data_IF_287251832580
#
_entry.id   IF_287251832580
#
_cell.length_a   1.000
_cell.length_b   1.000
_cell.length_c   1.000
_cell.angle_alpha   90.00
_cell.angle_beta   90.00
_cell.angle_gamma   90.00
#
_symmetry.space_group_name_H-M   'P 1'
#
loop_
_entity.id
_entity.type
_entity.pdbx_description
1 polymer ?
#
# COMPACT_ATOMS: atom_id res chain seq x y z
N UNK A 1 -29.00 19.77 -10.59
CA UNK A 1 -27.77 19.88 -10.61
C UNK A 1 -27.47 18.38 -10.39
N UNK A 2 -27.09 17.26 -10.37
CA UNK A 2 -26.85 16.34 -10.30
C UNK A 2 -25.62 15.85 -9.40
N UNK A 3 -25.08 15.65 -8.72
CA UNK A 3 -23.74 14.86 -8.10
C UNK A 3 -23.50 13.56 -8.26
N UNK A 4 -22.51 13.45 -8.32
CA UNK A 4 -22.01 12.42 -8.67
C UNK A 4 -22.21 11.27 -7.53
N UNK A 5 -22.25 11.35 -6.05
CA UNK A 5 -22.96 11.13 -4.51
C UNK A 5 -22.85 12.08 -3.63
N UNK A 6 -23.61 12.45 -2.56
CA UNK A 6 -23.17 12.97 -1.63
C UNK A 6 -22.07 13.16 -1.29
N UNK A 7 -20.75 12.74 -1.06
CA UNK A 7 -19.44 13.28 -0.30
C UNK A 7 -18.87 14.00 -1.68
N UNK A 8 -19.78 14.00 -2.95
CA UNK A 8 -19.15 15.44 -3.70
C UNK A 8 -19.60 16.51 -3.70
N UNK A 9 -21.22 16.46 -3.71
CA UNK A 9 -21.66 17.36 -3.08
C UNK A 9 -21.77 18.07 -1.68
N UNK A 10 -21.34 17.32 -1.06
CA UNK A 10 -20.58 18.44 0.46
C UNK A 10 -18.97 18.93 -0.12
N UNK A 11 -18.16 18.11 -0.81
CA UNK A 11 -16.79 18.69 -1.28
C UNK A 11 -17.49 19.96 -2.07
N UNK A 12 -18.04 19.88 -2.76
CA UNK A 12 -18.88 20.83 -3.70
C UNK A 12 -19.18 22.12 -2.24
N UNK A 13 -20.08 21.56 -1.68
CA UNK A 13 -20.52 22.94 -0.81
C UNK A 13 -19.29 23.61 0.19
N UNK A 14 -18.55 22.89 0.76
CA UNK A 14 -17.22 22.89 0.97
C UNK A 14 -16.54 24.13 0.18
N UNK A 15 -16.09 23.65 -0.87
CA UNK A 15 -15.57 24.64 -1.69
C UNK A 15 -15.74 26.09 -1.76
N UNK A 16 -17.25 26.02 -1.99
CA UNK A 16 -18.12 27.18 -2.27
C UNK A 16 -18.17 28.25 -1.07
N UNK A 17 -18.42 27.44 -0.24
CA UNK A 17 -18.32 28.22 1.47
C UNK A 17 -16.67 29.13 1.52
N UNK A 18 -15.38 28.18 1.30
CA UNK A 18 -14.22 29.20 1.29
C UNK A 18 -14.01 29.35 -0.02
N UNK A 19 -14.56 29.60 -0.71
CA UNK A 19 -14.14 30.09 -2.51
C UNK A 19 -13.53 31.46 -2.18
N UNK A 20 -12.52 31.86 -3.03
CA UNK A 20 -11.50 33.09 -3.00
C UNK A 20 -12.07 33.72 -4.36
N UNK A 21 -11.63 32.50 -5.13
CA UNK A 21 -11.84 32.38 -6.76
C UNK A 21 -12.42 31.52 -7.81
N UNK A 22 -13.16 31.37 -8.59
CA UNK A 22 -13.06 30.63 -9.59
C UNK A 22 -13.26 31.02 -11.32
N UNK A 23 -12.47 29.71 -12.22
CA UNK A 23 -12.34 30.40 -13.37
C UNK A 23 -12.26 28.49 -14.38
N UNK A 24 -13.05 28.90 -15.22
CA UNK A 24 -12.73 27.80 -15.95
C UNK A 24 -11.26 27.69 -16.39
N UNK A 25 -11.13 25.78 -16.67
CA UNK A 25 -9.64 25.12 -16.92
C UNK A 25 -10.02 24.33 -17.80
N UNK A 26 -9.83 24.33 -19.76
CA UNK A 26 -10.54 22.98 -20.28
C UNK A 26 -11.64 22.78 -20.08
N UNK A 27 -12.32 21.44 -19.93
CA UNK A 27 -13.41 21.21 -19.49
C UNK A 27 -14.17 20.78 -17.64
N UNK A 28 -12.82 21.63 -17.25
CA UNK A 28 -13.28 21.98 -15.57
C UNK A 28 -13.33 23.30 -15.51
N UNK A 29 -13.83 23.49 -13.94
CA UNK A 29 -14.19 24.89 -13.09
C UNK A 29 -12.94 24.31 -12.25
N UNK A 30 -11.95 25.38 -12.18
CA UNK A 30 -11.24 25.34 -10.84
C UNK A 30 -11.40 26.78 -9.44
N UNK A 31 -11.14 25.88 -8.69
CA UNK A 31 -12.06 26.85 -7.35
C UNK A 31 -10.59 27.38 -6.30
N UNK A 32 -10.62 28.34 -6.41
CA UNK A 32 -9.70 28.96 -5.54
C UNK A 32 -9.61 28.98 -4.09
N UNK A 33 -9.77 28.77 -3.03
CA UNK A 33 -10.09 28.42 -2.12
C UNK A 33 -9.25 29.56 -1.08
N UNK A 34 -9.53 29.81 0.32
CA UNK A 34 -9.05 30.60 1.76
C UNK A 34 -8.07 29.47 2.48
N UNK A 35 -8.22 28.13 2.24
CA UNK A 35 -7.88 27.40 2.44
C UNK A 35 -6.16 27.47 2.41
N UNK A 36 -4.97 27.10 3.60
CA UNK A 36 -3.59 27.43 2.77
C UNK A 36 -2.87 26.28 1.83
N UNK A 37 -3.87 24.73 2.06
CA UNK A 37 -3.35 23.83 1.49
C UNK A 37 -3.85 23.28 0.67
N UNK A 38 -5.33 23.06 0.31
CA UNK A 38 -5.83 22.64 -0.45
C UNK A 38 -6.75 23.80 -2.02
N UNK A 39 -7.19 23.37 -2.86
CA UNK A 39 -7.98 23.90 -4.02
C UNK A 39 -9.10 22.89 -4.29
N UNK A 40 -9.73 22.95 -5.38
CA UNK A 40 -10.72 22.40 -5.75
C UNK A 40 -10.81 22.28 -7.29
N UNK A 41 -11.42 21.47 -7.86
CA UNK A 41 -11.59 21.42 -9.08
C UNK A 41 -13.06 20.56 -9.73
N UNK A 42 -14.08 21.03 -10.00
CA UNK A 42 -15.18 20.47 -10.74
C UNK A 42 -15.29 19.76 -12.29
N UNK A 43 -15.26 19.19 -12.20
CA UNK A 43 -16.17 18.53 -13.60
C UNK A 43 -17.23 17.72 -13.83
N UNK A 44 -18.05 18.14 -15.14
CA UNK A 44 -19.13 17.34 -15.53
C UNK A 44 -19.03 16.22 -16.31
N UNK A 45 -19.81 15.17 -16.07
CA UNK A 45 -19.46 14.08 -17.23
C UNK A 45 -21.36 13.70 -17.06
N UNK A 46 -21.82 13.37 -18.30
CA UNK A 46 -23.25 12.93 -18.36
C UNK A 46 -24.30 13.50 -17.75
N UNK A 47 -23.88 14.78 -17.15
CA UNK A 47 -25.11 15.62 -16.45
C UNK A 47 -24.26 15.18 -14.95
N UNK A 48 -23.65 14.59 -14.60
CA UNK A 48 -23.12 14.49 -13.20
C UNK A 48 -22.25 15.41 -13.12
N UNK A 49 -22.00 15.68 -11.36
CA UNK A 49 -20.75 16.69 -11.17
C UNK A 49 -20.23 15.80 -10.58
N UNK A 50 -18.72 15.74 -10.55
CA UNK A 50 -17.95 15.67 -9.99
C UNK A 50 -16.68 16.72 -9.26
N UNK A 51 -16.23 16.44 -7.54
CA UNK A 51 -15.41 17.47 -7.14
C UNK A 51 -14.35 17.16 -6.80
N UNK A 52 -12.95 17.21 -7.29
CA UNK A 52 -11.52 16.87 -6.77
C UNK A 52 -10.95 17.62 -6.20
N UNK A 53 -10.16 17.39 -4.73
CA UNK A 53 -9.65 18.24 -4.08
C UNK A 53 -7.83 18.08 -4.99
N UNK A 54 -7.12 19.09 -4.89
CA UNK A 54 -6.24 19.50 -5.44
C UNK A 54 -4.63 20.46 -4.64
N UNK A 55 -3.45 20.37 -4.76
CA UNK A 55 -2.79 21.09 -3.71
C UNK A 55 -3.32 22.36 -4.49
N UNK A 56 -2.92 23.50 -3.13
CA UNK A 56 -2.78 24.98 -3.35
C UNK A 56 -1.89 25.17 -3.99
N UNK A 57 -2.91 26.29 -5.43
CA UNK A 57 -2.18 26.66 -6.47
C UNK A 57 -1.96 25.71 -7.60
N UNK A 58 -2.18 24.45 -7.71
CA UNK A 58 -1.78 23.56 -8.08
C UNK A 58 -1.61 24.20 -10.12
N UNK A 59 -2.88 24.85 -10.21
CA UNK A 59 -2.58 25.00 -11.60
C UNK A 59 -1.94 26.48 -11.90
N UNK A 60 -0.93 26.66 -11.62
CA UNK A 60 0.20 27.28 -11.91
C UNK A 60 0.86 26.66 -13.21
N UNK A 61 0.55 25.50 -13.57
CA UNK A 61 1.07 24.56 -14.44
C UNK A 61 0.09 24.52 -15.79
N UNK A 62 -0.56 25.43 -15.77
CA UNK A 62 -1.72 25.75 -17.14
C UNK A 62 -2.17 24.13 -17.54
N UNK A 63 -2.25 23.20 -16.67
CA UNK A 63 -2.98 21.85 -17.48
C UNK A 63 -3.26 20.83 -16.22
N UNK A 64 -4.95 21.00 -16.10
CA UNK A 64 -5.63 20.19 -14.64
C UNK A 64 -5.10 19.14 -14.74
N UNK A 65 -5.11 18.16 -15.67
CA UNK A 65 -4.36 16.60 -15.89
C UNK A 65 -3.32 16.62 -14.78
N UNK A 66 -2.29 17.41 -14.72
CA UNK A 66 -0.76 17.27 -13.94
C UNK A 66 -1.66 17.76 -12.21
N UNK A 67 -2.10 18.64 -12.00
CA UNK A 67 -2.88 18.90 -10.94
C UNK A 67 -3.27 17.52 -10.23
N UNK A 68 -4.19 16.63 -11.20
CA UNK A 68 -5.10 15.25 -10.61
C UNK A 68 -4.40 14.38 -10.84
N UNK A 69 -2.97 14.53 -11.08
CA UNK A 69 -2.15 13.55 -11.06
C UNK A 69 -2.36 12.69 -12.16
N UNK A 70 -2.90 12.58 -13.12
CA UNK A 70 -3.19 11.90 -14.57
C UNK A 70 -2.79 12.54 -15.85
N UNK A 71 -2.29 11.96 -16.71
CA UNK A 71 -1.61 12.38 -18.29
C UNK A 71 -2.87 12.38 -19.15
N UNK A 72 -3.60 12.02 -19.04
CA UNK A 72 -4.82 11.65 -19.89
C UNK A 72 -5.82 12.04 -19.32
N UNK A 73 -7.36 12.35 -19.81
CA UNK A 73 -9.03 12.11 -19.63
C UNK A 73 -8.96 10.84 -20.42
N UNK A 74 -10.07 9.84 -19.96
CA UNK A 74 -10.38 8.58 -20.68
C UNK A 74 -10.84 8.41 -21.96
N UNK A 75 -11.35 9.91 -22.57
CA UNK A 75 -11.69 9.95 -23.98
C UNK A 75 -10.22 9.93 -24.86
N UNK A 76 -9.05 10.08 -24.33
CA UNK A 76 -7.95 10.60 -25.49
C UNK A 76 -6.89 10.14 -24.89
N UNK A 77 -6.54 9.12 -25.11
CA UNK A 77 -5.08 8.81 -24.40
C UNK A 77 -4.10 7.61 -25.44
N UNK A 78 -2.76 6.89 -25.28
CA UNK A 78 -2.10 6.17 -25.63
C UNK A 78 -1.91 5.15 -24.93
N UNK A 79 -2.27 3.91 -25.29
CA UNK A 79 -1.98 2.99 -24.22
C UNK A 79 -0.57 2.81 -23.99
N UNK A 80 0.51 3.19 -23.20
CA UNK A 80 1.79 3.04 -22.97
C UNK A 80 2.04 2.99 -21.84
N UNK A 81 3.47 2.59 -21.01
CA UNK A 81 3.82 2.55 -19.89
C UNK A 81 4.01 3.83 -19.10
N UNK A 82 3.74 4.33 -17.93
CA UNK A 82 3.67 5.21 -17.00
C UNK A 82 2.89 5.97 -17.11
N UNK A 83 1.49 6.20 -17.90
CA UNK A 83 0.77 6.87 -18.22
C UNK A 83 -0.55 6.52 -17.13
N UNK A 84 -1.35 7.41 -16.65
CA UNK A 84 -1.85 7.70 -16.07
C UNK A 84 -3.14 8.26 -16.31
N UNK A 85 -4.44 7.34 -16.18
CA UNK A 85 -5.44 7.99 -17.29
C UNK A 85 -6.94 8.31 -15.97
N UNK A 86 -7.08 9.52 -16.11
CA UNK A 86 -8.21 10.07 -14.96
C UNK A 86 -10.15 9.50 -15.97
N UNK A 87 -10.77 9.28 -14.79
CA UNK A 87 -11.75 8.20 -14.91
C UNK A 87 -12.50 8.82 -14.30
N UNK A 88 -13.50 10.34 -14.19
CA UNK A 88 -14.25 11.08 -12.75
C UNK A 88 -13.58 11.20 -11.75
N UNK A 89 -13.91 10.54 -10.30
CA UNK A 89 -12.29 10.31 -9.50
C UNK A 89 -11.63 9.14 -9.60
N UNK A 90 -11.30 8.58 -10.50
CA UNK A 90 -10.96 7.10 -10.18
C UNK A 90 -9.81 7.77 -11.18
N UNK A 91 -8.10 7.24 -10.50
CA UNK A 91 -7.03 7.26 -11.53
C UNK A 91 -6.63 5.63 -12.40
N UNK A 92 -6.11 5.73 -13.41
CA UNK A 92 -5.97 4.57 -13.52
C UNK A 92 -4.48 4.05 -14.07
N UNK A 93 -3.29 3.70 -13.75
CA UNK A 93 -2.26 4.14 -14.19
C UNK A 93 -1.63 2.77 -14.43
N UNK A 94 -0.92 2.77 -15.86
CA UNK A 94 -0.21 2.15 -16.57
C UNK A 94 1.15 1.13 -16.35
N UNK A 95 1.35 0.44 -15.23
CA UNK A 95 3.20 0.27 -14.58
C UNK A 95 4.02 0.02 -15.45
N UNK A 96 3.25 -1.21 -16.54
CA UNK A 96 4.19 -1.80 -17.43
C UNK A 96 3.16 -2.97 -18.30
N UNK A 97 3.91 -2.66 -19.60
CA UNK A 97 2.97 -3.47 -20.44
C UNK A 97 3.63 -4.53 -20.92
N UNK A 98 2.92 -5.33 -21.72
CA UNK A 98 3.52 -7.00 -22.31
C UNK A 98 3.57 -7.07 -23.70
N UNK A 99 3.83 -8.30 -24.14
CA UNK A 99 3.66 -8.53 -24.98
C UNK A 99 3.47 -9.82 -25.09
N UNK A 100 3.11 -10.77 -24.06
CA UNK A 100 2.50 -11.82 -23.49
C UNK A 100 3.05 -12.26 -22.14
N UNK A 101 2.16 -13.36 -22.44
CA UNK A 101 2.37 -14.24 -20.59
C UNK A 101 3.34 -14.29 -20.22
N UNK A 102 4.51 -15.01 -21.10
CA UNK A 102 5.50 -15.30 -20.56
C UNK A 102 6.47 -13.65 -20.09
N UNK A 103 6.36 -12.66 -20.72
CA UNK A 103 6.93 -11.43 -20.21
C UNK A 103 6.46 -10.99 -19.17
N UNK A 104 4.99 -11.25 -18.77
CA UNK A 104 4.46 -10.54 -17.76
C UNK A 104 4.82 -11.72 -16.66
N UNK A 105 5.04 -12.79 -16.18
CA UNK A 105 5.10 -13.88 -15.17
C UNK A 105 6.70 -13.44 -15.20
N UNK A 106 7.89 -13.50 -16.19
CA UNK A 106 9.15 -12.83 -15.82
C UNK A 106 9.36 -11.91 -14.87
N UNK A 107 8.15 -10.41 -15.84
CA UNK A 107 8.61 -9.27 -14.51
C UNK A 107 8.19 -9.42 -13.47
N UNK A 108 6.99 -10.13 -13.37
CA UNK A 108 6.62 -10.82 -11.75
C UNK A 108 7.83 -11.49 -10.85
N UNK A 109 8.45 -12.34 -11.51
CA UNK A 109 9.54 -12.91 -10.80
C UNK A 109 10.74 -11.91 -10.54
N UNK A 110 10.85 -10.76 -11.03
CA UNK A 110 12.38 -10.52 -11.58
C UNK A 110 11.92 -9.17 -10.98
N UNK A 111 11.13 -8.86 -10.75
CA UNK A 111 10.68 -7.20 -10.23
C UNK A 111 9.94 -7.20 -9.39
N UNK A 112 8.57 -7.25 -9.39
CA UNK A 112 7.16 -7.08 -8.42
C UNK A 112 7.87 -7.81 -6.98
N UNK A 113 7.93 -8.94 -7.06
CA UNK A 113 8.64 -9.72 -5.74
C UNK A 113 9.43 -9.25 -5.05
N UNK A 114 10.49 -7.95 -6.13
CA UNK A 114 11.47 -7.21 -4.94
C UNK A 114 10.87 -6.67 -4.05
N UNK A 115 9.64 -6.47 -4.44
CA UNK A 115 8.93 -5.55 -3.88
C UNK A 115 7.98 -6.34 -2.39
N UNK A 116 7.99 -7.47 -3.01
CA UNK A 116 6.98 -8.26 -2.02
C UNK A 116 7.74 -7.92 0.03
N UNK A 117 8.87 -8.21 0.22
CA UNK A 117 9.53 -8.19 1.56
C UNK A 117 9.15 -7.18 2.20
N UNK A 118 9.42 -5.20 1.57
CA UNK A 118 8.99 -4.14 2.38
C UNK A 118 7.58 -4.38 2.15
N UNK A 119 6.16 -4.71 1.51
CA UNK A 119 4.95 -5.11 1.32
C UNK A 119 4.68 -5.75 3.06
N UNK A 120 5.40 -6.71 2.68
CA UNK A 120 4.38 -7.62 4.12
C UNK A 120 5.55 -7.12 5.49
N UNK A 121 6.45 -6.51 5.14
CA UNK A 121 7.18 -5.91 6.82
C UNK A 121 6.37 -4.63 7.09
N UNK A 122 5.65 -4.30 6.03
CA UNK A 122 4.67 -2.67 6.66
C UNK A 122 3.35 -3.29 7.01
N UNK A 123 2.80 -4.40 6.36
CA UNK A 123 1.40 -5.47 6.94
C UNK A 123 1.66 -5.86 8.54
N UNK A 124 2.98 -6.29 8.50
CA UNK A 124 3.51 -6.90 10.22
C UNK A 124 3.38 -6.27 10.87
N UNK A 125 3.56 -4.47 10.52
CA UNK A 125 3.90 -3.53 12.09
C UNK A 125 2.60 -2.96 11.62
N UNK A 126 1.37 -3.26 11.35
CA UNK A 126 -0.08 -3.20 11.11
C UNK A 126 -0.04 -1.97 10.52
N UNK A 127 1.11 -1.26 10.21
CA UNK A 127 0.61 -0.42 9.37
C UNK A 127 0.26 0.22 8.19
N UNK A 128 -0.28 -0.88 7.38
CA UNK A 128 -1.36 -1.10 6.35
C UNK A 128 -1.97 -2.78 5.92
N UNK A 129 -3.12 -2.33 6.12
CA UNK A 129 -3.56 -3.39 5.42
C UNK A 129 -3.97 -3.69 4.02
N UNK A 130 -3.53 -5.47 3.53
CA UNK A 130 -3.20 -5.57 2.31
C UNK A 130 -3.56 -6.72 1.89
N UNK A 131 -4.47 -7.18 0.59
CA UNK A 131 -4.52 -8.71 -0.06
C UNK A 131 -3.60 -8.92 -1.07
N UNK A 132 -2.63 -9.56 -0.74
CA UNK A 132 -1.74 -10.18 -1.57
C UNK A 132 -1.33 -11.59 -1.66
N UNK A 133 -1.37 -12.47 -3.09
CA UNK A 133 -1.00 -13.29 -3.48
C UNK A 133 0.45 -14.13 -2.81
N UNK A 134 0.96 -13.22 -2.74
CA UNK A 134 2.78 -13.74 -2.09
C UNK A 134 2.50 -14.35 -0.55
N UNK A 135 1.62 -13.33 0.21
CA UNK A 135 1.73 -13.71 1.57
C UNK A 135 0.42 -14.96 1.70
N UNK A 136 -0.52 -15.10 1.10
CA UNK A 136 -1.47 -16.67 0.90
C UNK A 136 -0.88 -17.10 0.40
N UNK A 137 0.05 -17.49 -0.75
CA UNK A 137 0.81 -18.37 -1.18
C UNK A 137 2.36 -18.58 -0.33
N UNK A 138 2.61 -17.88 0.35
CA UNK A 138 3.64 -18.00 1.23
C UNK A 138 3.30 -19.40 2.60
N UNK A 139 1.68 -18.44 3.39
CA UNK A 139 1.47 -19.08 4.33
C UNK A 139 0.61 -20.72 3.82
N UNK A 140 0.34 -21.49 2.60
CA UNK A 140 -0.25 -21.86 2.00
C UNK A 140 0.93 -23.03 1.80
N UNK A 141 1.90 -22.73 1.92
CA UNK A 141 3.53 -23.75 1.75
C UNK A 141 3.41 -24.45 3.58
N UNK A 142 2.59 -24.09 4.23
CA UNK A 142 2.68 -24.55 5.77
C UNK A 142 4.12 -24.88 6.30
N UNK A 143 5.14 -24.00 6.04
CA UNK A 143 6.18 -23.91 6.33
C UNK A 143 6.93 -23.83 7.90
N UNK A 144 7.55 -25.46 8.36
CA UNK A 144 7.80 -25.22 9.75
C UNK A 144 8.74 -24.59 10.34
N UNK A 145 9.94 -22.91 9.74
CA UNK A 145 10.30 -22.35 9.68
C UNK A 145 9.33 -20.90 9.92
N UNK A 146 8.84 -20.94 9.04
CA UNK A 146 7.71 -19.49 9.44
C UNK A 146 6.30 -19.63 10.68
N UNK A 147 5.92 -21.20 10.69
CA UNK A 147 5.35 -21.30 12.03
C UNK A 147 6.03 -21.58 13.23
N UNK A 148 7.24 -21.84 13.47
CA UNK A 148 8.30 -21.43 14.38
C UNK A 148 8.83 -19.79 14.62
N UNK A 149 8.96 -19.12 13.58
CA UNK A 149 9.26 -17.88 14.19
C UNK A 149 7.80 -17.40 14.32
N UNK A 150 6.58 -17.28 13.93
CA UNK A 150 5.44 -16.80 14.71
C UNK A 150 5.07 -17.51 16.22
N UNK A 151 5.66 -18.74 16.74
CA UNK A 151 5.07 -19.01 17.91
C UNK A 151 6.42 -18.25 18.68
N UNK A 152 8.21 -18.42 18.42
CA UNK A 152 8.47 -17.78 19.22
C UNK A 152 8.63 -16.08 19.22
N UNK A 153 7.97 -15.65 17.91
CA UNK A 153 7.93 -14.18 17.98
C UNK A 153 6.88 -13.12 19.32
N UNK A 154 5.70 -14.32 19.42
CA UNK A 154 4.82 -13.68 21.14
C UNK A 154 5.87 -13.87 21.83
N UNK A 155 6.21 -15.20 22.54
CA UNK A 155 7.00 -15.53 23.69
C UNK A 155 8.27 -14.35 23.55
N UNK A 156 8.81 -13.73 22.80
CA UNK A 156 9.61 -13.07 22.64
C UNK A 156 9.60 -11.67 23.07
N UNK A 157 8.33 -11.22 22.87
CA UNK A 157 7.77 -10.23 22.67
C UNK A 157 7.23 -10.34 24.20
N UNK A 158 6.72 -10.96 24.67
CA UNK A 158 6.67 -10.97 26.06
C UNK A 158 7.73 -10.97 27.27
N UNK A 159 8.80 -11.95 26.71
CA UNK A 159 9.70 -12.03 27.74
C UNK A 159 10.71 -10.76 27.69
N UNK A 160 10.90 -9.81 26.34
CA UNK A 160 11.40 -8.37 26.17
C UNK A 160 10.23 -7.72 27.18
N UNK A 161 9.24 -7.36 27.13
CA UNK A 161 8.31 -6.83 27.68
C UNK A 161 8.75 -7.00 29.49
N UNK A 162 8.45 -8.02 29.80
CA UNK A 162 9.16 -8.55 31.25
C UNK A 162 10.72 -8.01 31.57
N UNK A 163 11.44 -8.14 30.76
CA UNK A 163 12.62 -7.60 31.04
C UNK A 163 13.05 -6.13 31.38
N UNK A 164 12.28 -5.66 30.14
CA UNK A 164 12.11 -4.08 29.89
C UNK A 164 11.45 -3.54 31.41
N UNK A 165 11.11 -4.13 32.14
CA UNK A 165 9.74 -3.91 33.32
C UNK A 165 10.68 -4.09 34.82
N UNK A 166 11.29 -5.35 34.67
CA UNK A 166 12.26 -5.47 35.74
C UNK A 166 13.42 -4.83 36.52
N UNK A 167 13.02 -4.24 37.33
CA UNK A 167 14.31 -3.25 38.14
C UNK A 167 15.03 -4.31 38.91
N UNK A 168 15.38 -6.11 39.16
CA UNK A 168 16.24 -6.66 39.21
C UNK A 168 16.95 -7.59 38.04
N UNK A 169 17.94 -7.33 38.02
CA UNK A 169 18.79 -8.67 36.98
C UNK A 169 18.07 -10.22 37.05
N UNK A 170 17.32 -10.82 36.23
CA UNK A 170 16.48 -11.82 36.31
C UNK A 170 16.89 -12.60 34.65
N UNK A 171 18.53 -13.48 35.75
CA UNK A 171 19.54 -14.26 34.42
C UNK A 171 18.18 -15.24 33.79
N UNK A 172 17.56 -16.06 34.78
CA UNK A 172 16.68 -16.94 33.79
C UNK A 172 15.63 -16.67 32.98
N UNK A 173 15.46 -15.39 33.01
CA UNK A 173 14.51 -14.41 31.54
C UNK A 173 15.51 -14.20 30.96
N UNK A 174 16.67 -13.57 31.38
CA UNK A 174 17.77 -13.39 29.93
C UNK A 174 18.07 -14.54 29.11
N UNK A 175 17.84 -15.44 29.84
CA UNK A 175 18.82 -16.83 29.48
C UNK A 175 18.02 -17.46 28.64
N UNK A 176 16.64 -17.53 28.87
CA UNK A 176 15.17 -17.90 27.86
C UNK A 176 15.36 -16.77 26.91
N UNK A 177 15.50 -15.10 27.35
CA UNK A 177 16.02 -14.24 25.77
C UNK A 177 16.53 -15.10 24.69
N UNK A 178 17.96 -15.05 25.30
CA UNK A 178 18.92 -15.31 24.52
C UNK A 178 18.77 -17.08 23.75
N UNK A 179 18.10 -17.53 24.40
CA UNK A 179 17.60 -18.89 23.52
C UNK A 179 16.51 -18.69 22.48
N UNK A 180 15.81 -17.79 22.94
CA UNK A 180 14.70 -17.31 21.36
C UNK A 180 15.35 -17.01 20.37
N UNK A 181 16.79 -15.71 20.89
CA UNK A 181 17.29 -14.74 20.17
C UNK A 181 18.12 -15.44 18.92
N UNK A 182 18.94 -17.01 19.61
CA UNK A 182 19.49 -18.25 19.20
C UNK A 182 18.93 -18.87 18.18
N UNK A 183 17.66 -19.41 18.43
CA UNK A 183 16.74 -19.93 17.41
C UNK A 183 16.37 -18.90 16.01
N UNK A 184 15.83 -17.58 16.60
CA UNK A 184 16.18 -16.81 15.61
C UNK A 184 17.04 -16.45 14.54
N UNK A 185 18.43 -16.92 14.81
CA UNK A 185 20.01 -16.60 14.37
C UNK A 185 20.18 -18.08 13.61
N UNK A 186 19.85 -18.86 14.22
CA UNK A 186 19.56 -20.30 13.26
C UNK A 186 18.37 -20.66 12.17
N UNK A 187 17.40 -20.10 12.50
CA UNK A 187 16.27 -19.57 11.31
C UNK A 187 16.87 -18.70 10.06
N UNK A 188 17.29 -17.59 10.45
CA UNK A 188 18.23 -16.98 9.75
C UNK A 188 19.21 -17.52 9.14
N UNK A 189 20.31 -17.91 9.42
CA UNK A 189 21.09 -18.42 8.74
C UNK A 189 21.09 -19.98 7.84
N UNK A 190 19.88 -20.65 8.41
CA UNK A 190 19.41 -22.13 7.37
C UNK A 190 18.97 -21.53 5.99
N UNK A 191 18.05 -20.28 6.38
CA UNK A 191 17.08 -19.96 5.46
C UNK A 191 18.30 -18.93 4.61
N UNK A 192 19.52 -18.23 4.99
CA UNK A 192 20.85 -17.22 4.37
C UNK A 192 19.57 -16.06 4.09
N UNK A 193 19.42 -15.64 5.17
CA UNK A 193 18.80 -14.44 5.02
C UNK A 193 19.53 -13.44 6.33
N UNK A 194 19.78 -12.25 5.96
CA UNK A 194 20.65 -11.06 7.05
C UNK A 194 19.17 -11.27 8.21
N UNK A 195 19.86 -10.24 9.45
CA UNK A 195 19.11 -10.57 10.88
C UNK A 195 18.73 -8.85 10.46
N UNK A 196 17.91 -8.39 10.53
CA UNK A 196 17.95 -6.74 10.89
C UNK A 196 17.48 -6.65 12.52
N UNK A 197 18.33 -5.43 13.37
CA UNK A 197 18.24 -5.46 14.40
C UNK A 197 16.98 -4.10 14.70
N UNK A 198 16.46 -3.81 15.43
CA UNK A 198 15.09 -3.25 15.92
C UNK A 198 15.46 -2.27 16.92
N UNK A 199 14.42 -1.13 17.02
CA UNK A 199 14.64 -0.06 17.83
C UNK A 199 14.64 -0.54 19.54
N UNK A 200 15.91 0.18 19.95
CA UNK A 200 15.84 0.48 21.48
C UNK A 200 14.54 1.00 21.72
N UNK A 201 13.83 0.21 22.26
CA UNK A 201 13.01 0.94 23.23
C UNK A 201 13.43 1.93 24.18
N UNK A 202 14.29 3.30 24.79
CA UNK A 202 14.32 4.27 25.85
C UNK A 202 13.11 3.93 26.27
N UNK A 203 12.76 4.11 27.82
CA UNK A 203 11.91 3.94 28.10
C UNK A 203 11.47 5.66 28.47
N UNK A 204 12.95 6.20 28.43
CA UNK A 204 12.25 7.57 29.34
C UNK A 204 12.86 8.86 28.70
N UNK A 205 11.90 9.12 27.65
CA UNK A 205 11.95 10.33 26.83
C UNK A 205 11.08 11.81 28.17
N UNK A 206 13.11 12.29 29.03
CA UNK A 206 12.22 13.18 29.93
C UNK A 206 11.61 12.75 31.48
N UNK A 207 12.29 12.98 32.41
CA UNK A 207 11.85 13.11 33.46
C UNK A 207 12.80 12.89 34.71
N UNK A 208 13.62 13.64 34.99
CA UNK A 208 15.05 13.77 36.08
C UNK A 208 15.82 12.77 36.22
N UNK A 209 17.65 13.18 35.52
CA UNK A 209 18.40 12.68 35.68
C UNK A 209 18.73 13.65 37.28
N UNK A 210 18.46 13.37 38.54
CA UNK A 210 19.42 14.13 39.90
C UNK A 210 20.76 13.88 39.55
N UNK A 211 21.44 15.27 39.52
CA UNK A 211 22.90 15.08 39.60
C UNK A 211 23.87 13.81 40.66
N UNK A 212 23.73 12.89 41.14
CA UNK A 212 24.40 12.08 41.89
C UNK A 212 23.91 10.74 41.89
N UNK A 213 23.72 10.12 40.58
CA UNK A 213 23.74 8.59 40.60
C UNK A 213 24.73 8.48 38.92
N UNK A 214 25.43 8.14 38.74
CA UNK A 214 25.95 7.57 37.87
C UNK A 214 25.45 6.10 37.99
N UNK A 215 24.30 5.54 37.21
CA UNK A 215 23.99 4.25 36.87
C UNK A 215 24.28 4.71 35.32
N UNK A 216 25.59 3.83 35.00
CA UNK A 216 26.08 3.22 33.56
C UNK A 216 24.37 2.91 33.26
N UNK A 217 23.95 3.24 32.54
CA UNK A 217 22.83 2.60 31.73
C UNK A 217 23.50 1.68 30.69
N UNK A 218 23.57 0.46 30.75
CA UNK A 218 23.88 -0.73 29.81
C UNK A 218 23.26 -0.35 28.73
N UNK A 219 23.85 0.37 27.64
CA UNK A 219 22.88 0.41 26.30
C UNK A 219 22.60 -1.55 26.21
N UNK A 220 20.81 -1.05 26.03
CA UNK A 220 19.81 -2.39 25.42
C UNK A 220 20.21 -2.43 24.47
N UNK A 221 21.11 -3.55 24.64
CA UNK A 221 21.50 -4.40 22.83
C UNK A 221 20.59 -4.16 21.74
N UNK A 222 20.33 -3.65 20.65
CA UNK A 222 19.01 -3.86 19.86
C UNK A 222 18.42 -5.32 19.92
N UNK A 223 17.10 -5.18 20.29
CA UNK A 223 16.97 -6.61 19.51
C UNK A 223 16.46 -6.80 18.31
N UNK A 224 16.26 -8.39 18.09
CA UNK A 224 16.17 -9.21 16.60
C UNK A 224 14.83 -7.94 16.00
N UNK A 225 14.30 -7.17 15.19
CA UNK A 225 13.61 -7.53 14.10
C UNK A 225 12.92 -8.68 13.90
N UNK A 226 11.69 -9.45 14.39
CA UNK A 226 11.46 -10.56 14.05
C UNK A 226 10.61 -10.43 12.98
N UNK A 227 9.84 -9.28 12.58
CA UNK A 227 8.97 -8.87 11.90
C UNK A 227 9.92 -8.39 10.23
N UNK A 228 10.97 -8.16 10.19
CA UNK A 228 12.07 -8.02 9.13
C UNK A 228 12.07 -9.47 8.95
N UNK A 229 12.98 -10.08 9.73
CA UNK A 229 13.42 -11.34 9.80
C UNK A 229 12.25 -12.46 9.03
N UNK A 230 10.73 -12.62 9.59
CA UNK A 230 9.45 -13.65 8.87
C UNK A 230 9.15 -12.73 7.71
N UNK A 231 9.45 -11.49 7.29
CA UNK A 231 9.47 -10.63 6.01
C UNK A 231 10.39 -11.35 5.06
N UNK A 232 11.59 -11.62 5.09
CA UNK A 232 13.13 -11.93 4.20
C UNK A 232 12.82 -13.52 4.30
N UNK A 233 12.08 -14.27 4.94
CA UNK A 233 12.19 -15.80 4.92
C UNK A 233 10.65 -15.94 3.94
N UNK A 234 9.68 -15.57 4.11
CA UNK A 234 8.22 -15.47 3.68
C UNK A 234 8.74 -15.61 1.91
N UNK A 235 9.52 -14.04 1.61
CA UNK A 235 10.26 -13.48 0.29
C UNK A 235 10.96 -14.55 -0.26
N UNK A 236 11.82 -15.26 0.53
CA UNK A 236 12.64 -16.30 -0.50
C UNK A 236 12.03 -17.60 -0.46
N UNK A 237 11.29 -18.50 0.36
CA UNK A 237 10.62 -19.19 0.26
C UNK A 237 9.50 -19.06 -1.22
N UNK A 238 9.15 -17.88 -1.14
CA UNK A 238 8.27 -18.06 -2.41
C UNK A 238 9.34 -18.06 -3.65
N UNK A 239 10.06 -17.16 -3.42
CA UNK A 239 11.22 -17.17 -4.72
C UNK A 239 11.87 -18.50 -4.76
N UNK A 240 12.38 -19.39 -4.01
CA UNK A 240 12.44 -20.71 -3.76
C UNK A 240 11.68 -21.75 -4.53
N UNK A 241 10.33 -21.40 -4.61
CA UNK A 241 9.18 -21.97 -5.38
C UNK A 241 8.40 -21.36 -6.49
N UNK A 242 9.62 -20.54 -7.27
CA UNK A 242 8.94 -19.60 -8.61
C UNK A 242 7.58 -20.37 -9.26
N UNK A 243 8.29 -21.76 -9.25
CA UNK A 243 7.41 -22.60 -10.63
C UNK A 243 6.07 -22.68 -10.13
N UNK A 244 5.83 -23.14 -8.82
CA UNK A 244 4.61 -23.41 -7.93
C UNK A 244 3.79 -21.99 -7.68
N UNK A 245 4.54 -20.92 -7.52
CA UNK A 245 4.11 -19.86 -7.66
C UNK A 245 3.58 -19.25 -8.48
N UNK A 246 3.94 -19.23 -10.02
CA UNK A 246 3.66 -18.88 -11.15
C UNK A 246 2.17 -19.71 -11.97
N UNK A 247 2.20 -21.20 -11.01
CA UNK A 247 0.70 -21.96 -11.15
C UNK A 247 0.13 -21.47 -10.46
N UNK A 248 -0.05 -21.11 -8.69
CA UNK A 248 -0.95 -20.23 -8.33
C UNK A 248 -1.71 -19.33 -8.82
N UNK A 249 -0.24 -18.29 -9.78
CA UNK A 249 -0.98 -16.82 -10.14
C UNK A 249 -1.92 -17.32 -11.12
N UNK A 250 -1.46 -18.12 -11.67
CA UNK A 250 -2.69 -18.67 -13.07
C UNK A 250 -4.15 -19.69 -12.61
N UNK A 251 -3.80 -20.27 -11.32
CA UNK A 251 -5.25 -20.60 -10.71
C UNK A 251 -5.79 -19.55 -10.72
N UNK A 252 -5.10 -18.61 -9.68
CA UNK A 252 -6.17 -17.40 -9.68
C UNK A 252 -6.41 -16.29 -10.60
N UNK A 253 -6.30 -16.42 -12.28
CA UNK A 253 -6.83 -15.80 -12.92
C UNK A 253 -8.39 -15.85 -13.15
N UNK A 254 -8.94 -14.82 -13.02
CA UNK A 254 -10.29 -14.77 -13.28
C UNK A 254 -11.08 -13.02 -12.59
N UNK A 255 -12.37 -12.97 -13.12
CA UNK A 255 -13.61 -11.98 -12.63
C UNK A 255 -12.63 -11.27 -11.50
N UNK A 256 -12.67 -9.84 -11.32
CA UNK A 256 -11.82 -9.30 -10.29
C UNK A 256 -12.90 -8.28 -10.29
N UNK A 257 -13.59 -8.66 -9.35
CA UNK A 257 -14.72 -7.28 -8.63
C UNK A 257 -14.50 -6.15 -7.62
N UNK A 258 -13.96 -4.93 -7.80
CA UNK A 258 -13.56 -4.15 -6.64
C UNK A 258 -14.43 -3.59 -6.17
N UNK A 259 -14.39 -2.92 -4.89
CA UNK A 259 -15.08 -1.80 -4.47
C UNK A 259 -16.51 -2.36 -4.63
N UNK A 260 -17.13 -3.12 -3.90
CA UNK A 260 -18.59 -3.72 -4.23
C UNK A 260 -19.12 -3.47 -6.15
N UNK A 261 -18.32 -3.57 -6.86
CA UNK A 261 -18.67 -4.02 -7.89
C UNK A 261 -18.65 -2.57 -8.88
N UNK A 262 -17.78 -1.58 -8.45
CA UNK A 262 -17.38 -0.47 -8.74
C UNK A 262 -16.41 -0.44 -9.96
N UNK A 263 -15.52 -1.54 -9.75
CA UNK A 263 -14.85 -1.68 -10.98
C UNK A 263 -14.91 -3.25 -11.34
N UNK A 264 -14.87 -3.57 -12.81
CA UNK A 264 -14.55 -4.80 -13.19
C UNK A 264 -13.53 -4.68 -14.13
N UNK A 265 -12.89 -6.16 -13.68
CA UNK A 265 -11.31 -6.61 -14.35
C UNK A 265 -11.74 -8.30 -14.63
N UNK A 266 -11.37 -8.70 -15.51
CA UNK A 266 -10.24 -10.08 -15.81
C UNK A 266 -9.14 -10.22 -15.33
N UNK A 267 -8.52 -11.13 -14.73
CA UNK A 267 -7.24 -10.92 -14.18
C UNK A 267 -6.53 -11.43 -12.89
N UNK A 268 -5.60 -11.12 -12.97
CA UNK A 268 -4.63 -11.16 -11.26
C UNK A 268 -4.53 -10.14 -10.40
N UNK A 269 -6.01 -10.19 -9.35
CA UNK A 269 -5.27 -9.12 -8.30
C UNK A 269 -3.84 -9.83 -7.66
N UNK A 270 -2.90 -8.83 -8.28
CA UNK A 270 -1.81 -8.59 -7.48
C UNK A 270 -1.62 -7.90 -5.87
N UNK A 271 -2.71 -7.18 -5.47
CA UNK A 271 -2.77 -5.94 -4.69
C UNK A 271 -4.18 -5.34 -4.34
N UNK A 272 -4.63 -5.61 -3.26
CA UNK A 272 -5.44 -4.20 -3.25
C UNK A 272 -5.00 -3.77 -1.47
N UNK A 273 -4.93 -2.54 -1.30
CA UNK A 273 -4.48 -1.64 -0.54
C UNK A 273 -6.04 -0.90 -0.10
N UNK A 274 -6.43 -1.31 1.43
CA UNK A 274 -8.19 -0.84 1.46
C UNK A 274 -8.96 -0.91 0.92
N UNK A 275 -9.58 0.61 0.27
CA UNK A 275 -10.29 0.58 -0.12
C UNK A 275 -10.01 1.59 -1.37
N UNK A 276 -8.77 1.66 -1.19
CA UNK A 276 -8.11 2.93 -2.08
C UNK A 276 -7.02 2.95 -3.12
N UNK A 277 -6.36 1.60 -3.27
CA UNK A 277 -5.72 1.45 -4.43
C UNK A 277 -5.67 -0.57 -4.36
N UNK A 278 -5.64 -1.16 -6.14
CA UNK A 278 -5.56 -2.30 -6.36
C UNK A 278 -4.61 -2.73 -7.60
N UNK A 279 -3.51 -3.40 -7.63
CA UNK A 279 -2.92 -3.38 -8.72
C UNK A 279 -3.05 -4.83 -9.45
N UNK A 280 -3.36 -5.03 -10.81
CA UNK A 280 -3.89 -5.86 -11.41
C UNK A 280 -2.90 -6.11 -12.52
N UNK A 281 -2.86 -7.58 -12.54
CA UNK A 281 -1.92 -7.90 -13.54
C UNK A 281 -3.64 -8.73 -14.71
N UNK A 282 -3.35 -8.08 -15.73
CA UNK A 282 -3.87 -8.32 -17.15
C UNK A 282 -3.39 -9.17 -18.13
N UNK A 283 -4.08 -10.37 -18.55
CA UNK A 283 -2.86 -10.72 -19.05
C UNK A 283 -3.11 -11.12 -20.56
N UNK A 284 -4.42 -10.71 -20.80
CA UNK A 284 -5.27 -10.83 -21.93
C UNK A 284 -5.94 -9.34 -22.64
N UNK A 285 -5.85 -8.45 -23.56
CA UNK A 285 -6.49 -7.28 -24.14
C UNK A 285 -8.09 -7.33 -23.62
N UNK A 286 -8.61 -6.73 -23.02
CA UNK A 286 -9.67 -6.65 -22.77
C UNK A 286 -10.81 -5.26 -22.05
N UNK A 287 -11.50 -4.89 -21.83
CA UNK A 287 -12.43 -3.58 -20.93
C UNK A 287 -12.18 -3.94 -19.58
N UNK A 288 -12.08 -2.82 -19.41
CA UNK A 288 -12.71 -2.63 -17.41
C UNK A 288 -13.46 -1.90 -17.56
N UNK A 289 -14.20 -2.65 -16.89
CA UNK A 289 -15.58 -1.35 -16.38
C UNK A 289 -15.66 -1.13 -14.98
N UNK A 290 -15.63 0.52 -15.35
CA UNK A 290 -15.72 1.65 -13.89
C UNK A 290 -16.84 1.79 -13.77
N UNK A 291 -17.63 1.57 -12.55
CA UNK A 291 -19.28 2.21 -12.10
C UNK A 291 -19.14 3.05 -11.44
N UNK A 292 -19.08 4.45 -11.84
CA UNK A 292 -19.26 5.17 -10.46
C UNK A 292 -20.73 5.65 -10.48
N UNK A 293 -21.72 5.58 -9.56
CA UNK A 293 -22.95 5.86 -9.53
C UNK A 293 -24.16 5.60 -10.39
N UNK A 294 -23.74 4.83 -11.36
CA UNK A 294 -24.85 4.33 -12.39
C UNK A 294 -23.94 4.94 -13.55
N UNK A 295 -22.86 5.40 -13.75
CA UNK A 295 -22.13 6.12 -14.75
C UNK A 295 -21.20 4.76 -14.69
N UNK A 296 -21.21 4.61 -16.29
CA UNK A 296 -20.87 3.04 -16.63
C UNK A 296 -19.59 3.85 -17.65
N UNK A 297 -18.33 3.71 -17.20
CA UNK A 297 -17.24 3.98 -18.67
C UNK A 297 -16.38 3.00 -18.54
N UNK A 298 -16.37 2.18 -19.98
CA UNK A 298 -15.03 0.72 -20.75
C UNK A 298 -13.97 1.59 -20.99
N UNK A 299 -12.50 1.13 -19.80
CA UNK A 299 -11.47 1.15 -20.61
C UNK A 299 -10.87 0.31 -21.55
N UNK A 300 -10.53 0.36 -23.06
CA UNK A 300 -9.76 -0.89 -23.11
C UNK A 300 -8.22 -0.39 -22.80
N UNK A 301 -7.97 -2.05 -21.96
CA UNK A 301 -6.55 -2.42 -22.15
C UNK A 301 -5.85 -3.41 -22.32
N UNK A 302 -4.64 -3.20 -22.80
CA UNK A 302 -3.68 -3.94 -23.41
C UNK A 302 -2.93 -4.77 -22.22
N UNK A 303 -2.65 -6.20 -22.43
CA UNK A 303 -1.75 -7.05 -21.24
C UNK A 303 -0.94 -6.03 -20.45
N UNK A 304 -0.86 -5.94 -19.33
CA UNK A 304 -0.52 -5.05 -18.20
C UNK A 304 -0.35 -5.40 -17.17
N UNK A 305 0.68 -4.29 -16.34
CA UNK A 305 0.14 -4.21 -14.72
C UNK A 305 -0.58 -2.61 -14.65
N UNK A 306 -1.74 -2.63 -14.12
CA UNK A 306 -2.18 -1.23 -14.00
C UNK A 306 -2.29 -1.38 -12.41
N UNK A 307 -2.40 -0.23 -11.67
CA UNK A 307 -2.70 0.21 -10.51
C UNK A 307 -3.51 1.22 -10.52
N UNK A 308 -4.83 1.20 -10.30
CA UNK A 308 -6.32 1.74 -9.74
C UNK A 308 -6.45 2.10 -8.31
N UNK A 309 -6.37 3.54 -8.71
CA UNK A 309 -6.66 4.24 -7.32
C UNK A 309 -8.08 5.54 -7.17
N UNK A 310 -8.62 5.30 -6.14
CA UNK A 310 -9.50 5.84 -5.87
C UNK A 310 -9.04 7.33 -5.26
N UNK A 311 -9.57 8.56 -5.80
CA UNK A 311 -9.45 9.61 -5.07
C UNK A 311 -10.02 10.09 -3.79
N UNK A 312 -10.03 9.24 -3.23
CA UNK A 312 -10.73 9.27 -1.50
C UNK A 312 -9.50 10.04 -0.61
N UNK A 313 -8.97 10.77 -0.85
CA UNK A 313 -7.75 12.02 0.14
C UNK A 313 -8.83 11.88 1.87
N UNK A 314 -7.44 11.44 2.46
CA UNK A 314 -7.76 11.22 3.45
C UNK A 314 -8.39 12.35 4.27
N UNK A 315 -9.36 12.08 4.97
CA UNK A 315 -9.68 12.69 6.64
C UNK A 315 -9.10 11.61 7.32
N UNK A 316 -7.46 11.46 8.07
CA UNK A 316 -7.34 11.23 8.98
C UNK A 316 -6.86 13.09 9.61
N UNK A 317 -8.21 13.36 10.57
CA UNK A 317 -8.02 14.70 11.44
C UNK A 317 -7.68 13.77 12.67
N UNK A 318 -5.85 13.78 12.27
CA UNK A 318 -5.18 13.44 13.78
C UNK A 318 -5.50 14.52 14.41
N UNK A 319 -6.35 14.28 15.69
CA UNK A 319 -6.27 15.53 16.60
C UNK A 319 -5.25 14.92 17.76
#
# INVERSE_FOLDING_TARGET
MEFLDLYHQLRYQTAMAIKKSSFSLGEFTYIETTDPNKDFVIGEDEGKIFVLSVDKDCVKFNKIEKCLGFDYLYNNFEFKEGISIGVLDIVLKIIKTFNGEKEAFDYILNEEIKQFEAKDYAKLLNKMDFENPYIEFANSLNDEDIEQIKMLSKNYQEVRNIIDRSLEDNRSLEDIYRDIESKFIELARSNNVELDLGDSKKLYDSEYLSEDEEHIEEEIKEPINVNSLLAKIRMKKVLNKKDEFIKFLKDRKGEINLWNGEIKANGILLDKFDEKNATILILDSQQIEINRNGLIKKILVKPSIIMISKDKESYQVLR
#
